data_IF_529946388090
#
_entry.id   IF_529946388090
#
_cell.length_a   1.000
_cell.length_b   1.000
_cell.length_c   1.000
_cell.angle_alpha   90.00
_cell.angle_beta   90.00
_cell.angle_gamma   90.00
#
_symmetry.space_group_name_H-M   'P 1'
#
loop_
_entity.id
_entity.type
_entity.pdbx_description
1 polymer ?
#
# COMPACT_ATOMS: atom_id res chain seq x y z
N UNK A 1 -23.38 -17.46 -5.32
CA UNK A 1 -22.53 -15.93 -4.64
C UNK A 1 -22.66 -14.65 -5.64
N UNK A 2 -22.86 -14.62 -6.75
CA UNK A 2 -23.09 -13.85 -7.78
C UNK A 2 -24.56 -13.31 -7.39
N UNK A 3 -25.68 -13.91 -7.27
CA UNK A 3 -26.95 -13.57 -6.71
C UNK A 3 -27.33 -12.86 -5.37
N UNK A 4 -26.23 -12.97 -4.32
CA UNK A 4 -26.64 -12.21 -3.70
C UNK A 4 -26.19 -10.99 -3.61
N UNK A 5 -24.97 -10.72 -4.03
CA UNK A 5 -24.48 -9.46 -4.77
C UNK A 5 -25.12 -8.35 -5.46
N UNK A 6 -25.55 -9.07 -6.42
CA UNK A 6 -26.62 -8.96 -7.34
C UNK A 6 -28.06 -8.07 -6.82
N UNK A 7 -28.60 -8.68 -5.69
CA UNK A 7 -29.88 -8.51 -5.32
C UNK A 7 -29.38 -7.44 -4.60
N UNK A 8 -28.20 -7.17 -3.73
CA UNK A 8 -27.91 -6.06 -2.55
C UNK A 8 -27.54 -4.93 -3.08
N UNK A 9 -26.92 -4.76 -4.88
CA UNK A 9 -27.07 -3.64 -5.54
C UNK A 9 -28.23 -3.17 -6.02
N UNK A 10 -29.18 -3.87 -6.37
CA UNK A 10 -30.89 -3.93 -6.74
C UNK A 10 -31.59 -3.30 -5.65
N UNK A 11 -31.60 -3.54 -4.27
CA UNK A 11 -31.96 -3.49 -3.32
C UNK A 11 -31.47 -1.92 -2.80
N UNK A 12 -30.00 -1.87 -2.93
CA UNK A 12 -29.49 -0.20 -2.58
C UNK A 12 -29.93 0.81 -3.57
N UNK A 13 -30.48 -0.13 -4.93
CA UNK A 13 -30.34 1.40 -6.27
C UNK A 13 -31.87 1.68 -5.77
N UNK A 14 -33.04 1.10 -5.29
CA UNK A 14 -34.37 0.90 -5.31
C UNK A 14 -34.61 1.97 -3.75
N UNK A 15 -33.77 2.13 -2.58
CA UNK A 15 -33.90 2.65 -1.79
C UNK A 15 -34.24 4.27 -2.24
N UNK A 16 -35.67 5.31 -1.82
CA UNK A 16 -35.91 5.98 -1.66
C UNK A 16 -34.61 6.95 -1.38
N UNK A 17 -34.41 7.96 -2.24
CA UNK A 17 -32.79 8.90 -1.64
C UNK A 17 -33.36 9.34 -0.44
N UNK A 18 -32.31 9.08 0.83
CA UNK A 18 -32.73 9.37 1.96
C UNK A 18 -31.60 9.29 2.61
N UNK A 19 -31.23 10.82 2.80
CA UNK A 19 -29.67 11.13 2.90
C UNK A 19 -29.28 10.77 4.59
N UNK A 20 -30.31 10.31 5.16
CA UNK A 20 -29.29 9.82 6.22
C UNK A 20 -28.94 8.12 6.29
N UNK A 21 -29.23 7.89 5.25
CA UNK A 21 -28.88 6.41 4.90
C UNK A 21 -28.04 6.50 4.17
N UNK A 22 -27.85 7.54 3.37
CA UNK A 22 -26.31 7.63 2.93
C UNK A 22 -25.29 8.08 3.37
N UNK A 23 -25.84 9.02 4.86
CA UNK A 23 -24.66 9.49 5.76
C UNK A 23 -24.20 8.20 6.33
N UNK A 24 -24.71 7.14 6.94
CA UNK A 24 -24.98 5.79 7.63
C UNK A 24 -24.10 4.92 7.00
N UNK A 25 -24.08 4.68 5.43
CA UNK A 25 -23.39 3.93 4.49
C UNK A 25 -21.86 4.73 4.40
N UNK A 26 -21.46 6.22 4.44
CA UNK A 26 -20.54 6.94 4.30
C UNK A 26 -19.83 6.73 5.91
N UNK A 27 -20.07 6.38 6.99
CA UNK A 27 -19.24 6.12 8.04
C UNK A 27 -19.08 5.06 8.35
N UNK A 28 -20.38 4.00 7.61
CA UNK A 28 -19.87 2.54 7.87
C UNK A 28 -18.37 2.23 6.80
N UNK A 29 -18.40 3.17 5.35
CA UNK A 29 -17.20 2.68 4.58
C UNK A 29 -16.05 3.35 5.50
N UNK A 30 -16.32 4.42 5.94
CA UNK A 30 -14.89 5.01 5.95
C UNK A 30 -14.18 4.10 7.61
N UNK A 31 -15.17 3.63 8.44
CA UNK A 31 -14.65 2.75 9.56
C UNK A 31 -14.35 1.45 9.41
N UNK A 32 -15.06 0.69 8.36
CA UNK A 32 -14.55 -0.48 7.76
C UNK A 32 -12.96 -0.58 6.97
N UNK A 33 -12.46 0.83 6.09
CA UNK A 33 -11.57 1.04 5.49
C UNK A 33 -10.52 1.54 6.65
N UNK A 34 -10.55 1.93 7.90
CA UNK A 34 -9.62 2.85 8.44
C UNK A 34 -9.23 1.03 9.29
N UNK A 35 -10.01 0.02 9.56
CA UNK A 35 -10.21 -1.16 10.36
C UNK A 35 -9.53 -2.04 9.34
N UNK A 36 -9.53 -2.05 7.80
CA UNK A 36 -8.52 -2.90 6.81
C UNK A 36 -7.40 -2.22 6.53
N UNK A 37 -7.44 -0.98 6.89
CA UNK A 37 -6.03 -0.01 6.80
C UNK A 37 -4.98 -0.69 8.07
N UNK A 38 -5.72 -0.70 9.00
CA UNK A 38 -5.00 -1.13 10.57
C UNK A 38 -4.30 -2.64 10.30
N UNK A 39 -5.60 -3.49 9.31
CA UNK A 39 -4.77 -4.80 10.28
C UNK A 39 -3.89 -5.02 8.87
N UNK A 40 -3.76 -4.80 7.31
CA UNK A 40 -3.36 -4.80 6.38
C UNK A 40 -1.88 -4.16 6.61
N UNK A 41 -2.08 -3.42 7.18
CA UNK A 41 -0.18 -2.49 8.23
C UNK A 41 0.34 -2.78 9.61
N UNK A 42 -0.32 -4.30 9.79
CA UNK A 42 -0.26 -4.05 10.74
C UNK A 42 1.18 -4.96 11.29
N UNK A 43 2.16 -4.06 11.97
CA UNK A 43 3.49 -4.46 12.04
C UNK A 43 3.92 -3.82 13.37
N UNK A 44 4.74 -3.97 14.28
CA UNK A 44 5.71 -3.40 15.04
C UNK A 44 7.32 -4.02 15.13
N UNK A 45 7.75 -5.04 13.98
CA UNK A 45 8.66 -5.42 13.96
C UNK A 45 8.95 -6.08 12.72
N UNK A 46 9.96 -6.31 11.78
CA UNK A 46 10.30 -6.12 10.52
C UNK A 46 11.23 -7.44 10.48
N UNK A 47 10.99 -8.93 10.15
CA UNK A 47 12.31 -9.71 10.27
C UNK A 47 12.58 -10.03 9.24
N UNK A 48 14.79 -9.98 9.09
CA UNK A 48 15.39 -10.26 8.36
C UNK A 48 14.90 -11.53 7.15
N UNK A 49 15.08 -11.48 6.58
CA UNK A 49 14.14 -12.41 4.98
C UNK A 49 15.21 -12.06 4.05
N UNK A 50 15.56 -13.59 3.38
CA UNK A 50 15.81 -13.49 2.24
C UNK A 50 14.39 -13.53 1.34
N UNK A 51 14.98 -13.42 -0.05
CA UNK A 51 13.87 -13.11 -1.32
C UNK A 51 13.18 -14.21 -1.80
N UNK A 52 13.55 -15.53 -1.35
CA UNK A 52 13.13 -16.74 -1.79
C UNK A 52 12.63 -17.13 -0.80
N UNK A 53 12.80 -16.84 0.62
CA UNK A 53 11.62 -17.19 1.87
C UNK A 53 10.53 -16.32 1.86
N UNK A 54 10.30 -15.25 1.21
CA UNK A 54 9.64 -14.49 1.13
C UNK A 54 8.95 -15.37 -0.09
N UNK A 55 8.99 -15.71 -1.40
CA UNK A 55 8.75 -16.30 -2.65
C UNK A 55 7.85 -17.04 -2.08
N UNK A 56 8.65 -18.15 -0.94
CA UNK A 56 8.16 -19.48 -0.79
C UNK A 56 6.33 -19.66 0.07
N UNK A 57 6.14 -17.93 0.51
CA UNK A 57 4.76 -18.11 1.25
C UNK A 57 4.31 -18.07 0.41
N UNK A 58 2.99 -18.71 0.54
CA UNK A 58 1.69 -19.14 0.10
C UNK A 58 0.59 -18.07 0.74
N UNK A 59 0.80 -18.24 2.13
CA UNK A 59 -0.67 -17.50 2.93
C UNK A 59 -0.30 -15.89 3.26
N UNK A 60 -0.35 -15.31 1.82
CA UNK A 60 0.41 -13.86 1.54
C UNK A 60 -1.40 -13.37 0.90
N UNK A 61 -1.63 -12.24 1.07
CA UNK A 61 -3.12 -11.54 0.64
C UNK A 61 -3.15 -10.10 0.51
N UNK A 62 -3.34 -9.25 -0.19
CA UNK A 62 -3.57 -7.95 0.02
C UNK A 62 -3.93 -7.08 1.51
N UNK A 63 -4.93 -8.06 2.01
CA UNK A 63 -5.31 -7.54 3.45
C UNK A 63 -4.12 -8.37 4.72
N UNK A 64 -3.68 -9.36 4.14
CA UNK A 64 -2.85 -10.18 4.90
C UNK A 64 -0.89 -10.38 4.62
N UNK A 65 -0.32 -8.63 4.32
CA UNK A 65 1.00 -8.98 3.54
C UNK A 65 1.97 -9.79 4.81
N UNK A 66 3.07 -9.53 4.58
CA UNK A 66 4.17 -10.67 5.74
C UNK A 66 5.06 -9.08 5.77
N UNK A 67 5.30 -8.44 7.22
CA UNK A 67 5.86 -7.44 7.50
C UNK A 67 7.17 -8.20 6.75
N UNK A 68 8.47 -7.30 6.52
CA UNK A 68 9.83 -8.14 6.29
C UNK A 68 10.73 -6.72 6.00
N UNK A 69 11.81 -7.20 6.90
CA UNK A 69 13.20 -6.37 5.87
C UNK A 69 13.85 -6.81 5.09
N UNK A 70 14.96 -6.70 3.96
CA UNK A 70 15.21 -7.04 2.87
C UNK A 70 16.83 -6.67 2.88
N UNK A 71 18.13 -6.88 2.23
CA UNK A 71 19.01 -6.49 2.17
C UNK A 71 19.63 -7.24 0.79
N UNK A 72 19.46 -5.79 -0.20
CA UNK A 72 20.47 -5.99 -1.47
C UNK A 72 20.73 -5.28 -2.49
N UNK A 73 20.87 -5.35 -3.74
CA UNK A 73 21.22 -4.44 -4.61
C UNK A 73 19.83 -4.19 -5.30
N UNK A 74 19.87 -2.65 -5.72
CA UNK A 74 18.80 -2.61 -6.50
C UNK A 74 19.20 -2.71 -8.14
N UNK A 75 19.03 -3.09 -9.02
CA UNK A 75 19.47 -3.25 -10.16
C UNK A 75 19.28 -2.59 -11.26
N UNK A 76 18.05 -2.29 -10.97
CA UNK A 76 17.00 -0.92 -12.40
C UNK A 76 15.40 -0.42 -11.63
N UNK A 77 15.00 -0.08 -12.25
CA UNK A 77 13.69 0.27 -12.12
C UNK A 77 12.99 -0.80 -12.87
N UNK A 78 11.58 -0.62 -12.15
CA UNK A 78 10.37 -1.74 -12.33
C UNK A 78 10.19 -1.22 -13.79
N UNK A 79 9.97 -0.38 -14.32
CA UNK A 79 9.41 -0.03 -15.83
C UNK A 79 10.75 0.08 -16.61
N UNK A 80 11.37 -0.62 -17.45
CA UNK A 80 12.15 -0.41 -18.25
C UNK A 80 12.06 1.11 -18.95
N UNK A 81 13.39 1.67 -19.00
CA UNK A 81 12.84 2.80 -20.46
C UNK A 81 12.31 4.13 -19.50
N UNK A 82 11.46 4.31 -19.17
CA UNK A 82 10.38 4.68 -17.77
C UNK A 82 11.34 5.62 -17.10
N UNK A 83 11.66 6.86 -17.50
CA UNK A 83 12.62 7.62 -16.85
C UNK A 83 11.77 8.11 -15.23
N UNK A 84 10.83 8.16 -15.27
CA UNK A 84 9.62 8.45 -13.96
C UNK A 84 9.05 7.15 -13.42
N UNK A 85 9.57 6.13 -13.86
CA UNK A 85 9.20 4.71 -13.06
C UNK A 85 10.07 5.18 -11.30
N UNK A 86 9.14 4.85 -10.30
CA UNK A 86 9.28 4.44 -9.13
C UNK A 86 9.45 3.43 -8.54
N UNK A 87 9.02 2.75 -9.43
CA UNK A 87 9.26 1.14 -8.69
C UNK A 87 10.78 0.56 -8.98
N UNK A 88 11.10 -0.13 -8.29
CA UNK A 88 12.28 -0.70 -8.46
C UNK A 88 12.91 -2.71 -8.49
N UNK A 89 14.14 -2.86 -9.15
CA UNK A 89 14.42 -4.11 -8.86
C UNK A 89 14.91 -4.44 -7.89
N UNK A 90 14.90 -4.96 -6.56
CA UNK A 90 16.19 -5.71 -6.01
C UNK A 90 16.50 -6.80 -6.25
N UNK A 91 17.91 -7.16 -5.95
CA UNK A 91 18.47 -8.28 -6.03
C UNK A 91 18.98 -9.02 -4.94
N UNK A 92 19.04 -9.83 -4.25
CA UNK A 92 19.73 -10.89 -3.38
C UNK A 92 20.70 -12.03 -3.72
N UNK A 93 21.09 -12.46 -3.26
CA UNK A 93 21.71 -13.86 -3.33
C UNK A 93 20.67 -15.06 -3.87
N UNK A 94 19.46 -15.30 -3.70
CA UNK A 94 18.68 -15.77 -3.60
C UNK A 94 17.70 -15.94 -4.67
N UNK A 95 17.82 -14.37 -5.13
CA UNK A 95 16.73 -14.21 -6.53
C UNK A 95 16.74 -12.55 -6.36
N UNK A 96 15.43 -12.11 -7.15
CA UNK A 96 14.94 -10.84 -7.63
C UNK A 96 13.39 -10.94 -7.43
N UNK A 97 12.91 -9.31 -6.94
CA UNK A 97 12.10 -8.89 -6.55
C UNK A 97 11.87 -7.43 -6.97
N UNK A 98 10.31 -7.14 -7.29
CA UNK A 98 9.79 -5.78 -7.45
C UNK A 98 9.61 -5.45 -5.95
N UNK A 99 10.06 -3.99 -5.94
CA UNK A 99 9.80 -3.03 -4.76
C UNK A 99 8.95 -1.82 -5.04
N UNK A 100 7.96 -1.56 -4.62
CA UNK A 100 6.89 -0.89 -4.86
C UNK A 100 7.18 0.44 -4.37
N UNK A 101 7.42 1.71 -4.79
CA UNK A 101 7.39 2.93 -4.06
C UNK A 101 5.72 3.65 -4.17
N UNK A 102 5.15 3.49 -3.07
CA UNK A 102 3.94 3.99 -2.99
C UNK A 102 3.77 6.07 -2.68
N UNK A 103 3.12 6.62 -2.63
CA UNK A 103 2.72 7.74 -2.33
C UNK A 103 1.73 8.44 -2.47
N UNK A 104 0.89 9.11 -1.41
CA UNK A 104 -0.20 9.64 -1.57
C UNK A 104 -0.77 10.27 -2.75
N UNK A 105 -0.18 10.56 -3.10
CA UNK A 105 -0.43 11.41 -4.88
C UNK A 105 0.67 10.78 -5.80
N UNK A 106 0.09 10.64 -6.97
CA UNK A 106 1.06 9.80 -8.47
C UNK A 106 2.00 10.75 -8.40
N UNK A 107 1.69 12.19 -8.10
CA UNK A 107 2.46 13.79 -8.67
C UNK A 107 3.91 13.31 -7.65
N UNK A 108 3.67 12.88 -6.46
CA UNK A 108 5.01 12.74 -5.58
C UNK A 108 5.88 11.42 -6.08
N UNK A 109 5.16 10.46 -6.44
CA UNK A 109 5.92 8.89 -7.21
C UNK A 109 6.57 9.52 -8.49
N UNK A 110 5.69 10.36 -9.12
CA UNK A 110 6.40 10.63 -10.22
C UNK A 110 7.90 11.67 -10.15
N UNK A 111 7.98 12.34 -9.32
CA UNK A 111 9.00 13.80 -8.47
C UNK A 111 10.26 12.20 -8.28
N UNK A 112 9.58 11.67 -7.32
CA UNK A 112 10.81 10.43 -6.68
C UNK A 112 11.66 10.09 -7.46
N UNK A 113 10.58 9.32 -8.84
CA UNK A 113 10.93 8.48 -9.93
C UNK A 113 11.70 9.13 -10.60
N UNK A 114 12.00 10.66 -10.99
CA UNK A 114 12.82 11.65 -11.76
C UNK A 114 13.67 11.68 -10.94
N UNK A 115 13.88 12.55 -9.47
CA UNK A 115 14.98 13.09 -9.14
C UNK A 115 15.61 12.51 -7.79
N UNK A 116 14.93 11.14 -7.46
CA UNK A 116 15.63 9.97 -6.63
C UNK A 116 16.13 9.09 -6.93
N UNK A 117 15.29 8.09 -7.78
CA UNK A 117 15.22 6.85 -8.22
C UNK A 117 16.40 6.44 -8.39
N UNK A 118 17.02 7.43 -9.71
CA UNK A 118 18.80 7.12 -9.92
C UNK A 118 19.63 6.45 -8.56
N UNK A 119 19.46 7.65 -7.89
CA UNK A 119 20.13 7.66 -6.55
C UNK A 119 20.34 6.42 -5.88
N UNK A 120 19.52 5.39 -6.11
CA UNK A 120 18.96 3.94 -5.77
C UNK A 120 19.75 2.85 -6.54
N UNK A 121 19.94 2.84 -7.58
CA UNK A 121 20.33 2.00 -8.74
C UNK A 121 21.61 2.02 -8.52
N UNK A 122 22.56 0.60 -8.64
CA UNK A 122 23.56 -0.39 -8.25
C UNK A 122 24.23 -0.21 -7.33
N UNK A 123 23.10 0.40 -6.24
CA UNK A 123 23.65 0.22 -4.68
C UNK A 123 22.85 -0.67 -3.84
N UNK A 124 23.84 -1.07 -2.59
CA UNK A 124 22.96 -1.84 -1.55
C UNK A 124 22.46 -1.02 -0.45
N UNK A 125 21.20 -1.48 -0.67
CA UNK A 125 19.99 -0.62 -0.46
C UNK A 125 19.46 -2.20 0.58
N UNK A 126 18.63 -1.43 2.14
CA UNK A 126 17.72 -1.81 3.18
C UNK A 126 16.36 -1.58 2.74
N UNK A 127 15.82 -2.26 2.38
CA UNK A 127 13.97 -2.04 2.47
C UNK A 127 13.39 -3.04 3.35
N UNK A 128 12.60 -1.87 4.42
CA UNK A 128 11.58 -2.19 5.14
C UNK A 128 10.06 -2.05 4.37
N UNK A 129 9.14 -2.79 4.98
CA UNK A 129 7.77 -2.85 3.57
C UNK A 129 7.24 -4.47 4.16
N UNK A 130 6.46 -4.62 3.39
CA UNK A 130 5.48 -5.60 3.08
C UNK A 130 5.14 -6.25 2.33
N UNK A 131 5.47 -7.42 2.47
CA UNK A 131 5.27 -8.43 0.89
C UNK A 131 4.15 -8.41 0.83
N UNK A 132 3.89 -8.73 -0.47
CA UNK A 132 1.94 -8.76 -1.07
C UNK A 132 2.55 -9.59 -2.42
N UNK A 133 1.57 -10.79 -2.46
CA UNK A 133 1.38 -11.56 -3.84
C UNK A 133 0.24 -11.09 -4.41
N UNK A 134 0.43 -10.22 -5.32
CA UNK A 134 -0.40 -10.22 -6.72
C UNK A 134 0.36 -11.21 -7.77
N UNK A 135 -0.41 -10.99 -9.27
CA UNK A 135 0.06 -11.45 -10.19
C UNK A 135 1.41 -11.54 -10.27
N UNK A 136 2.23 -10.59 -10.12
CA UNK A 136 3.33 -10.26 -9.68
C UNK A 136 4.04 -9.23 -8.82
N UNK A 137 4.54 -10.40 -7.50
CA UNK A 137 4.57 -10.49 -6.54
C UNK A 137 5.91 -9.02 -6.17
N UNK A 138 5.91 -8.44 -4.90
CA UNK A 138 6.45 -7.45 -4.43
C UNK A 138 6.24 -6.98 -3.11
N UNK A 139 7.27 -6.02 -2.84
CA UNK A 139 7.05 -5.31 -1.26
C UNK A 139 6.77 -4.02 -1.51
N UNK A 140 5.95 -3.79 -0.83
CA UNK A 140 5.04 -2.40 -0.84
C UNK A 140 6.64 -1.58 0.29
N UNK A 141 6.80 -0.44 0.13
CA UNK A 141 7.91 0.11 0.85
C UNK A 141 7.81 0.59 2.14
N UNK A 142 7.78 0.42 3.28
CA UNK A 142 7.58 1.54 3.94
C UNK A 142 8.65 2.42 4.22
N UNK A 143 9.91 1.94 3.76
CA UNK A 143 11.13 2.47 4.34
C UNK A 143 12.46 2.22 3.52
N UNK A 144 13.31 2.55 2.74
CA UNK A 144 14.55 2.25 1.90
C UNK A 144 15.67 3.29 2.55
N UNK A 145 16.89 2.72 2.58
CA UNK A 145 18.01 3.34 2.74
C UNK A 145 19.23 2.81 1.94
N UNK A 146 20.04 3.47 1.85
CA UNK A 146 21.22 3.21 1.23
C UNK A 146 22.22 2.62 2.35
N UNK A 147 22.47 1.30 2.37
CA UNK A 147 23.48 0.96 3.41
C UNK A 147 24.80 1.72 3.58
N UNK A 148 25.63 2.56 2.91
CA UNK A 148 26.64 2.95 3.12
C UNK A 148 26.58 4.57 2.65
N UNK A 149 25.30 5.18 2.38
CA UNK A 149 24.73 6.53 2.13
C UNK A 149 23.30 7.05 3.16
N UNK A 150 23.00 8.28 2.98
CA UNK A 150 22.39 9.33 3.37
C UNK A 150 21.22 9.28 2.73
N UNK A 151 21.08 8.51 1.59
CA UNK A 151 19.51 8.79 1.11
C UNK A 151 19.47 7.75 1.59
N UNK A 152 17.89 8.18 2.12
CA UNK A 152 16.91 7.18 2.56
C UNK A 152 15.62 7.94 2.01
N UNK A 153 14.49 7.17 2.00
CA UNK A 153 13.02 7.21 1.67
C UNK A 153 11.80 6.57 2.30
N UNK A 154 10.60 7.53 2.42
CA UNK A 154 9.72 6.48 3.52
C UNK A 154 8.70 6.92 2.65
N UNK A 155 7.57 5.73 2.78
CA UNK A 155 6.15 5.93 2.17
C UNK A 155 5.53 6.67 3.74
N UNK A 156 5.15 7.54 2.73
CA UNK A 156 3.13 8.17 3.57
C UNK A 156 2.39 7.76 3.34
N UNK A 157 2.14 7.04 2.75
CA UNK A 157 0.76 6.28 1.58
C UNK A 157 -0.21 6.01 3.34
N UNK A 158 0.33 5.10 3.79
CA UNK A 158 -0.39 4.19 5.05
C UNK A 158 -1.12 5.53 5.77
N UNK A 159 -0.12 6.73 6.29
CA UNK A 159 -0.89 6.95 7.20
C UNK A 159 -1.59 8.70 6.38
N UNK A 160 -1.80 8.82 5.04
CA UNK A 160 -2.75 9.58 4.54
C UNK A 160 -3.85 8.76 4.50
N UNK A 161 -3.83 7.45 3.96
CA UNK A 161 -4.51 6.56 4.04
C UNK A 161 -6.02 6.74 5.40
N UNK A 162 -5.27 6.75 6.51
CA UNK A 162 -6.21 7.08 8.08
C UNK A 162 -6.46 7.68 7.90
N UNK A 163 -5.60 8.84 7.52
CA UNK A 163 -6.15 10.19 8.05
C UNK A 163 -7.89 10.26 7.10
N UNK A 164 -7.43 10.15 5.84
CA UNK A 164 -8.35 10.38 4.88
C UNK A 164 -9.51 9.66 5.28
N UNK A 165 -9.42 7.95 5.88
CA UNK A 165 -10.37 7.32 6.07
C UNK A 165 -11.37 7.72 7.38
N UNK A 166 -10.59 8.54 8.42
CA UNK A 166 -10.86 9.64 9.44
C UNK A 166 -11.57 10.46 9.31
N UNK A 167 -10.90 11.53 8.18
CA UNK A 167 -12.12 12.53 7.61
C UNK A 167 -13.70 11.56 7.48
N UNK A 168 -13.44 11.12 6.62
CA UNK A 168 -14.81 10.01 5.74
C UNK A 168 -15.40 9.67 6.86
N UNK A 169 -15.23 9.21 8.07
CA UNK A 169 -15.56 8.77 9.36
C UNK A 169 -16.39 9.65 9.89
N UNK A 170 -15.49 10.77 10.34
CA UNK A 170 -16.05 12.21 11.06
C UNK A 170 -17.54 12.57 10.21
N UNK A 171 -16.97 13.05 9.21
CA UNK A 171 -17.92 13.55 8.08
C UNK A 171 -19.24 12.94 8.10
N UNK A 172 -18.84 11.64 7.76
CA UNK A 172 -20.59 10.55 7.82
C UNK A 172 -21.16 10.92 9.20
N UNK A 173 -20.53 10.85 10.53
CA UNK A 173 -20.69 10.91 11.40
C UNK A 173 -21.37 12.43 11.87
N UNK A 174 -20.91 13.18 11.66
CA UNK A 174 -21.35 14.62 11.40
C UNK A 174 -22.77 14.78 10.68
N UNK A 175 -22.50 14.41 9.46
CA UNK A 175 -23.96 14.42 8.38
C UNK A 175 -25.26 13.72 9.25
N UNK A 176 -24.87 12.65 9.94
CA UNK A 176 -25.84 11.89 10.45
C UNK A 176 -26.41 12.73 11.47
N UNK A 177 -25.68 13.67 12.14
CA UNK A 177 -26.26 14.23 13.22
C UNK A 177 -27.12 15.26 13.48
N UNK A 178 -26.87 16.06 11.84
CA UNK A 178 -28.36 17.20 11.16
C UNK A 178 -29.60 16.69 11.24
N UNK A 179 -29.82 14.66 11.58
CA UNK A 179 -31.11 14.34 11.42
C UNK A 179 -31.85 14.32 13.02
N UNK A 180 -31.08 14.58 14.27
CA UNK A 180 -31.16 14.53 15.38
C UNK A 180 -31.46 16.02 16.08
#
# INVERSE_FOLDING_TARGET
>A
MFFIFYNIILTAMELPYNDKYAAISLAIYGISSMIKNIYSYRSSYFPEMSISALLKKIKVSEVRPIPCKIKGTIIGKGIPGYIASEDFIIKDETGILYVDYRQPLGLWEFFFGLFKADGFINKEVEVIGWYRRAPIPFIEIQSIKVVDGEINSYSTFRYFQLVLFSIVSVGGLLWLGTYY
#
